data_IF_991812297810
#
_entry.id   IF_991812297810
#
_cell.length_a   1.000
_cell.length_b   1.000
_cell.length_c   1.000
_cell.angle_alpha   90.00
_cell.angle_beta   90.00
_cell.angle_gamma   90.00
#
_symmetry.space_group_name_H-M   'P 1'
#
loop_
_entity.id
_entity.type
_entity.pdbx_description
1 polymer ?
#
# COMPACT_ATOMS: atom_id res chain seq x y z
N UNK A 1 25.31 -73.71 2.46
CA UNK A 1 23.97 -73.11 2.94
C UNK A 1 24.07 -71.91 3.50
N UNK A 2 23.56 -70.38 3.05
CA UNK A 2 22.25 -70.30 2.72
C UNK A 2 22.12 -69.42 2.34
N UNK A 3 21.77 -69.05 0.66
CA UNK A 3 21.26 -67.82 -0.13
C UNK A 3 19.88 -66.78 0.62
N UNK A 4 20.39 -65.68 1.28
CA UNK A 4 19.05 -64.85 1.70
C UNK A 4 18.59 -64.05 0.92
N UNK A 5 17.28 -64.11 0.04
CA UNK A 5 16.55 -63.57 -0.85
C UNK A 5 16.24 -62.18 -0.59
N UNK A 6 16.75 -60.96 -0.86
CA UNK A 6 15.97 -59.40 -0.88
C UNK A 6 14.63 -59.67 -0.98
N UNK A 7 13.53 -59.67 -0.75
CA UNK A 7 12.06 -59.60 -1.27
C UNK A 7 12.18 -57.93 -1.25
N UNK A 8 11.85 -57.50 -2.78
CA UNK A 8 11.56 -56.38 -3.34
C UNK A 8 10.26 -56.11 -3.24
N UNK A 9 9.42 -54.94 -2.34
CA UNK A 9 8.31 -54.49 -2.29
C UNK A 9 8.20 -53.66 -3.27
N UNK A 10 7.11 -54.04 -4.07
CA UNK A 10 6.42 -52.66 -5.06
C UNK A 10 5.20 -52.16 -4.25
N UNK A 11 5.98 -50.88 -4.28
CA UNK A 11 4.85 -49.74 -3.64
C UNK A 11 3.76 -49.46 -5.10
N UNK A 12 2.95 -50.15 -4.94
CA UNK A 12 1.77 -49.21 -5.50
C UNK A 12 1.41 -48.26 -5.29
N UNK A 13 1.57 -47.21 -6.30
CA UNK A 13 1.38 -45.76 -6.16
C UNK A 13 -0.22 -45.97 -6.57
N UNK A 14 -1.41 -45.14 -5.37
CA UNK A 14 -2.91 -44.96 -5.81
C UNK A 14 -2.97 -43.65 -7.07
N UNK A 15 -3.81 -43.75 -7.62
CA UNK A 15 -4.13 -43.37 -8.52
C UNK A 15 -4.59 -41.90 -8.96
N UNK A 16 -4.23 -41.04 -9.96
CA UNK A 16 -4.24 -39.87 -10.10
C UNK A 16 -5.54 -39.07 -9.46
N UNK A 17 -5.87 -38.87 -8.45
CA UNK A 17 -6.87 -37.93 -8.20
C UNK A 17 -6.93 -36.53 -9.06
N UNK A 18 -8.19 -36.50 -9.97
CA UNK A 18 -8.27 -35.51 -11.34
C UNK A 18 -8.27 -33.96 -10.01
N UNK A 19 -7.46 -33.20 -11.00
CA UNK A 19 -7.65 -31.52 -10.27
C UNK A 19 -8.84 -31.23 -10.92
N UNK A 20 -9.49 -31.64 -10.34
CA UNK A 20 -11.51 -30.83 -10.66
C UNK A 20 -10.82 -29.30 -9.98
N UNK A 21 -10.66 -28.36 -11.19
CA UNK A 21 -10.31 -27.36 -11.15
C UNK A 21 -11.51 -26.58 -10.01
N UNK A 22 -10.71 -25.69 -8.79
CA UNK A 22 -11.12 -25.09 -7.92
C UNK A 22 -11.66 -24.09 -8.46
N UNK A 23 -13.44 -24.22 -8.54
CA UNK A 23 -14.03 -22.94 -8.83
C UNK A 23 -14.10 -22.15 -7.65
N UNK A 24 -13.44 -20.62 -8.18
CA UNK A 24 -12.99 -19.67 -7.59
C UNK A 24 -14.43 -19.18 -7.14
N UNK A 25 -14.68 -18.96 -6.01
CA UNK A 25 -15.68 -18.93 -5.57
C UNK A 25 -15.92 -16.70 -5.52
N UNK A 26 -16.59 -16.59 -5.90
CA UNK A 26 -17.20 -15.22 -6.23
C UNK A 26 -16.65 -14.11 -5.85
N UNK A 27 -16.34 -12.99 -6.50
CA UNK A 27 -16.23 -11.48 -6.21
C UNK A 27 -16.50 -10.67 -6.93
N UNK A 28 -15.70 -11.15 -8.41
CA UNK A 28 -15.88 -9.97 -9.65
C UNK A 28 -17.28 -10.42 -10.39
N UNK A 29 -18.49 -10.05 -10.27
CA UNK A 29 -20.05 -10.02 -10.67
C UNK A 29 -19.72 -8.65 -11.31
N UNK A 30 -18.52 -8.25 -11.55
CA UNK A 30 -18.58 -6.61 -12.51
C UNK A 30 -20.27 -6.86 -12.67
N UNK A 31 -21.54 -6.19 -12.41
CA UNK A 31 -22.55 -5.98 -13.26
C UNK A 31 -22.25 -4.57 -14.14
N UNK A 32 -21.54 -4.80 -15.29
CA UNK A 32 -21.55 -4.13 -16.28
C UNK A 32 -23.37 -3.94 -16.89
N UNK A 33 -24.04 -2.58 -15.82
CA UNK A 33 -24.87 -1.79 -16.47
C UNK A 33 -24.99 -1.22 -16.49
N UNK A 34 -24.76 -1.51 -18.06
CA UNK A 34 -25.08 -0.68 -19.73
C UNK A 34 -26.55 0.23 -19.12
N UNK A 35 -26.27 1.10 -18.43
CA UNK A 35 -26.85 2.28 -18.64
C UNK A 35 -26.27 3.37 -16.98
N UNK A 36 -25.43 4.36 -18.02
CA UNK A 36 -25.84 6.08 -17.70
C UNK A 36 -25.26 6.61 -18.62
N UNK A 37 -26.23 6.92 -19.32
CA UNK A 37 -26.19 8.25 -20.27
C UNK A 37 -26.59 9.80 -19.12
N UNK A 38 -25.56 9.80 -18.42
CA UNK A 38 -25.57 11.40 -17.38
C UNK A 38 -24.14 12.35 -18.34
N UNK A 39 -24.39 12.64 -19.20
CA UNK A 39 -23.80 13.48 -19.61
C UNK A 39 -23.66 14.75 -18.55
N UNK A 40 -23.33 15.23 -17.68
CA UNK A 40 -22.96 16.35 -16.60
C UNK A 40 -21.91 15.89 -15.23
N UNK A 41 -21.30 15.04 -15.76
CA UNK A 41 -20.38 14.32 -14.44
C UNK A 41 -18.93 14.92 -14.71
N UNK A 42 -18.94 16.62 -15.44
CA UNK A 42 -17.92 17.08 -15.22
C UNK A 42 -17.63 18.01 -13.74
N UNK A 43 -16.82 17.26 -13.00
CA UNK A 43 -15.88 16.88 -11.97
C UNK A 43 -15.28 15.86 -12.45
N UNK A 44 -14.18 15.54 -13.33
CA UNK A 44 -13.38 14.43 -13.20
C UNK A 44 -12.39 14.90 -12.24
N UNK A 45 -12.78 14.04 -11.20
CA UNK A 45 -11.76 13.46 -10.14
C UNK A 45 -10.53 13.21 -11.13
N UNK A 46 -9.47 14.13 -11.18
CA UNK A 46 -8.12 13.72 -11.83
C UNK A 46 -7.17 12.95 -12.04
N UNK A 47 -7.26 11.95 -10.60
CA UNK A 47 -6.51 10.77 -10.69
C UNK A 47 -7.42 9.87 -10.23
N UNK A 48 -6.90 8.32 -11.44
CA UNK A 48 -7.27 7.50 -10.89
C UNK A 48 -6.21 6.37 -10.56
N UNK A 49 -6.61 5.26 -9.92
CA UNK A 49 -5.46 4.11 -9.66
C UNK A 49 -6.16 3.17 -10.35
N UNK A 50 -4.95 2.06 -10.69
CA UNK A 50 -5.35 0.98 -11.28
C UNK A 50 -4.45 -0.18 -11.06
N UNK A 51 -4.69 -1.47 -10.67
CA UNK A 51 -3.84 -2.51 -10.69
C UNK A 51 -3.16 -2.38 -11.67
N UNK A 52 -1.68 -2.80 -11.70
CA UNK A 52 -0.39 -3.05 -12.92
C UNK A 52 -1.07 -4.23 -13.54
N UNK A 53 -1.50 -5.18 -13.04
CA UNK A 53 -2.00 -6.71 -13.98
C UNK A 53 -3.24 -6.57 -14.40
N UNK A 54 -3.97 -5.78 -14.09
CA UNK A 54 -5.42 -5.82 -14.20
C UNK A 54 -5.49 -5.34 -15.84
N UNK A 55 -6.51 -5.81 -17.09
CA UNK A 55 -6.86 -4.82 -18.29
C UNK A 55 -7.58 -3.46 -17.86
N UNK A 56 -6.52 -2.47 -18.56
CA UNK A 56 -7.28 -1.21 -18.02
C UNK A 56 -8.75 -0.71 -18.93
N UNK A 57 -9.49 -0.35 -18.08
CA UNK A 57 -10.82 0.15 -18.52
C UNK A 57 -10.30 0.85 -20.15
N UNK A 58 -11.48 0.54 -21.37
CA UNK A 58 -11.49 1.35 -22.50
C UNK A 58 -10.98 2.77 -22.48
N UNK A 59 -11.80 3.66 -21.73
CA UNK A 59 -11.23 5.22 -21.62
C UNK A 59 -10.08 5.22 -21.18
N UNK A 60 -9.01 4.65 -20.43
CA UNK A 60 -7.43 4.58 -20.09
C UNK A 60 -7.07 4.67 -21.59
N UNK A 61 -7.51 3.54 -22.49
CA UNK A 61 -6.43 3.51 -23.33
C UNK A 61 -6.88 4.38 -24.29
N UNK A 62 -8.11 4.73 -24.46
CA UNK A 62 -8.52 5.93 -25.64
C UNK A 62 -8.57 7.23 -25.52
N UNK A 63 -8.41 7.47 -24.41
CA UNK A 63 -7.84 9.09 -23.89
C UNK A 63 -6.49 9.19 -23.19
N UNK A 64 -5.91 10.49 -23.68
CA UNK A 64 -4.46 10.21 -23.85
C UNK A 64 -4.14 10.55 -21.92
N UNK A 65 -3.97 9.23 -21.38
CA UNK A 65 -3.81 9.20 -19.68
C UNK A 65 -2.70 9.87 -19.96
N UNK A 66 -2.10 10.39 -18.64
CA UNK A 66 -0.51 10.07 -17.85
C UNK A 66 -0.79 8.94 -17.21
N UNK A 67 -0.08 8.35 -17.66
CA UNK A 67 0.33 7.31 -16.51
C UNK A 67 1.48 6.68 -16.14
N UNK A 68 1.51 6.69 -14.75
CA UNK A 68 2.75 6.40 -14.15
C UNK A 68 2.88 5.15 -13.06
N UNK A 69 3.80 4.28 -13.69
CA UNK A 69 4.00 3.34 -12.60
C UNK A 69 4.81 3.22 -11.83
N UNK A 70 4.22 3.54 -10.32
CA UNK A 70 4.92 4.29 -8.30
C UNK A 70 5.21 2.83 -8.06
N UNK A 71 5.62 1.88 -8.53
CA UNK A 71 5.81 0.72 -8.12
C UNK A 71 7.53 0.71 -8.30
N UNK A 72 8.17 -0.35 -7.54
CA UNK A 72 9.27 -1.05 -7.69
C UNK A 72 9.65 -1.90 -9.10
N UNK A 73 8.55 -2.40 -10.13
CA UNK A 73 8.24 -2.60 -11.40
C UNK A 73 8.31 -1.60 -12.65
N UNK A 74 8.28 0.11 -12.09
CA UNK A 74 8.44 0.96 -13.05
C UNK A 74 10.10 0.83 -13.85
N UNK A 75 10.04 1.05 -15.27
CA UNK A 75 10.61 1.11 -16.27
C UNK A 75 11.88 2.57 -15.93
N UNK A 76 10.88 3.81 -15.72
CA UNK A 76 11.19 4.84 -15.38
C UNK A 76 12.05 5.54 -14.02
N UNK A 77 12.82 5.48 -13.84
CA UNK A 77 14.20 5.35 -12.78
C UNK A 77 13.55 6.16 -11.51
N UNK A 78 13.25 7.59 -12.35
CA UNK A 78 12.93 8.30 -10.93
C UNK A 78 11.26 8.34 -10.70
N UNK A 79 10.38 7.22 -11.31
CA UNK A 79 9.23 6.53 -9.96
C UNK A 79 9.57 5.51 -9.31
N UNK A 80 10.70 4.77 -9.21
CA UNK A 80 11.25 3.91 -8.34
C UNK A 80 11.26 4.68 -6.97
N UNK A 81 11.62 6.06 -6.80
CA UNK A 81 11.42 6.82 -4.93
C UNK A 81 9.89 6.29 -4.51
N UNK A 82 8.86 6.30 -5.49
CA UNK A 82 7.61 6.04 -5.23
C UNK A 82 7.19 4.76 -4.13
N UNK A 83 8.35 3.77 -5.10
CA UNK A 83 8.22 2.39 -3.97
C UNK A 83 8.58 2.58 -2.44
N UNK A 84 7.71 1.82 -1.94
CA UNK A 84 7.78 1.42 -0.57
C UNK A 84 9.53 0.31 -0.46
N UNK A 85 9.66 -0.37 -1.22
CA UNK A 85 10.81 -0.79 -1.23
C UNK A 85 11.89 -0.15 -0.79
N UNK A 86 12.05 0.96 -1.64
CA UNK A 86 12.82 1.80 -2.08
C UNK A 86 13.22 3.04 -0.95
N UNK A 87 11.83 3.25 -0.85
CA UNK A 87 11.79 4.74 0.12
C UNK A 87 12.04 4.33 1.61
N UNK A 88 13.29 5.18 2.36
CA UNK A 88 13.93 5.34 3.39
C UNK A 88 15.10 6.47 2.99
N UNK A 89 15.86 6.07 4.13
CA UNK A 89 15.42 5.64 5.61
C UNK A 89 14.21 6.46 6.10
N UNK A 90 13.57 5.49 7.09
CA UNK A 90 12.11 5.71 7.49
C UNK A 90 12.81 6.28 9.57
N UNK A 91 12.18 7.10 9.76
CA UNK A 91 12.24 7.88 11.49
C UNK A 91 10.81 7.23 11.43
N UNK A 92 10.65 5.83 13.01
CA UNK A 92 9.45 5.62 13.74
C UNK A 92 9.46 6.62 14.85
N UNK A 93 9.74 5.96 15.77
CA UNK A 93 9.36 6.04 17.61
C UNK A 93 10.12 6.56 18.47
N UNK A 94 10.64 6.60 19.14
CA UNK A 94 11.74 7.03 19.95
C UNK A 94 11.41 5.98 21.06
N UNK A 95 12.68 4.95 21.35
CA UNK A 95 12.97 3.96 22.19
C UNK A 95 12.58 4.42 23.40
N UNK A 96 11.36 3.28 24.12
CA UNK A 96 11.13 3.98 25.21
C UNK A 96 11.89 3.18 26.41
N UNK A 97 13.38 2.63 26.20
CA UNK A 97 14.26 2.60 27.04
C UNK A 97 15.39 3.98 27.23
N UNK A 98 16.03 3.98 25.91
CA UNK A 98 17.33 5.24 25.95
C UNK A 98 16.70 6.30 25.33
N UNK A 99 15.52 6.59 24.65
CA UNK A 99 14.82 7.50 23.86
C UNK A 99 15.20 8.14 22.37
N UNK A 100 16.18 7.10 21.88
CA UNK A 100 16.94 7.03 20.50
C UNK A 100 15.45 6.68 19.30
N UNK A 101 16.18 7.69 18.44
CA UNK A 101 15.04 7.57 17.34
C UNK A 101 15.06 6.29 16.62
N UNK A 102 14.33 5.63 16.74
CA UNK A 102 14.21 3.97 15.72
C UNK A 102 14.45 4.54 14.49
N UNK A 103 14.68 3.44 13.92
CA UNK A 103 15.12 3.72 12.33
C UNK A 103 14.80 2.34 11.55
N UNK A 104 14.11 2.34 10.44
CA UNK A 104 13.96 1.38 9.16
C UNK A 104 14.54 1.87 8.12
N UNK A 105 15.07 1.19 7.61
CA UNK A 105 15.68 1.01 6.43
C UNK A 105 14.91 1.03 5.33
N UNK A 106 13.73 0.91 5.39
CA UNK A 106 13.15 1.29 3.90
C UNK A 106 11.35 0.83 4.89
N UNK A 107 10.53 2.06 3.88
CA UNK A 107 9.51 2.16 4.22
C UNK A 107 8.41 0.43 4.65
N UNK A 108 8.66 -0.35 3.43
CA UNK A 108 7.89 -1.30 3.61
C UNK A 108 8.56 -2.15 4.95
N UNK A 109 9.92 -2.09 5.44
CA UNK A 109 10.43 -2.72 6.73
C UNK A 109 9.72 -1.97 7.80
N UNK A 110 9.78 -0.63 8.04
CA UNK A 110 9.04 0.06 8.58
C UNK A 110 7.45 -0.50 8.89
N UNK A 111 6.87 -0.37 7.50
CA UNK A 111 5.49 -1.20 8.17
C UNK A 111 5.06 -2.58 8.80
N UNK A 112 6.34 -3.19 8.26
CA UNK A 112 6.43 -4.97 8.22
C UNK A 112 6.42 -5.37 9.64
N UNK A 113 7.34 -4.86 9.95
CA UNK A 113 7.35 -4.84 11.45
C UNK A 113 7.14 -4.20 12.68
N UNK A 114 6.36 -3.04 12.26
CA UNK A 114 5.50 -2.70 13.44
C UNK A 114 4.56 -3.84 13.81
N UNK A 115 3.98 -5.19 13.15
CA UNK A 115 2.92 -6.38 12.99
C UNK A 115 3.51 -7.24 14.05
N UNK A 116 2.78 -7.34 15.05
CA UNK A 116 2.89 -8.32 16.18
C UNK A 116 1.91 -9.59 15.74
N UNK A 117 2.43 -10.86 15.80
CA UNK A 117 1.96 -11.92 15.37
C UNK A 117 2.24 -13.00 16.94
N UNK A 118 0.83 -13.95 17.04
CA UNK A 118 0.88 -14.70 18.24
C UNK A 118 1.99 -15.31 18.66
N UNK A 119 2.90 -15.55 18.08
CA UNK A 119 4.44 -16.12 18.55
C UNK A 119 5.33 -14.72 19.06
N UNK A 120 5.20 -13.92 18.88
CA UNK A 120 5.63 -12.15 19.76
C UNK A 120 4.91 -11.85 20.90
N UNK A 121 3.74 -12.67 21.36
CA UNK A 121 2.93 -12.31 22.21
C UNK A 121 3.54 -12.70 23.87
N UNK A 122 3.00 -11.85 24.88
CA UNK A 122 2.99 -13.27 26.20
C UNK A 122 1.97 -14.24 25.88
N UNK A 123 1.88 -14.52 27.15
CA UNK A 123 1.31 -16.04 27.57
C UNK A 123 0.00 -15.46 27.23
N UNK A 124 -0.70 -13.98 27.73
CA UNK A 124 -2.00 -13.70 27.40
C UNK A 124 -2.35 -13.21 25.76
N UNK A 125 -1.01 -13.06 25.17
CA UNK A 125 -1.57 -12.91 23.80
C UNK A 125 -1.87 -11.20 23.92
N UNK A 126 -1.34 -10.48 24.88
CA UNK A 126 -1.85 -8.62 24.91
C UNK A 126 -0.95 -8.03 24.77
N UNK A 127 0.22 -8.53 25.46
CA UNK A 127 1.71 -7.48 25.28
C UNK A 127 3.26 -8.43 24.61
N UNK A 128 3.94 -7.43 23.36
CA UNK A 128 4.88 -7.81 22.95
C UNK A 128 5.80 -8.33 23.67
N UNK A 129 6.40 -9.78 23.40
CA UNK A 129 7.32 -10.12 24.17
C UNK A 129 8.89 -9.66 23.69
N UNK A 130 10.22 -9.94 24.79
CA UNK A 130 11.14 -9.92 24.18
C UNK A 130 11.65 -10.35 22.53
N UNK A 131 11.34 -11.35 22.51
CA UNK A 131 11.35 -11.41 21.11
C UNK A 131 10.66 -10.90 19.78
N UNK A 132 9.98 -10.13 20.19
CA UNK A 132 9.45 -9.19 19.01
C UNK A 132 10.13 -8.27 18.86
N UNK A 133 10.94 -7.46 19.96
CA UNK A 133 11.10 -5.94 19.89
C UNK A 133 13.05 -6.68 19.38
N UNK A 134 13.29 -7.85 19.66
CA UNK A 134 14.43 -8.41 19.25
C UNK A 134 14.46 -8.85 17.37
N UNK A 135 13.05 -9.64 16.92
CA UNK A 135 12.75 -9.37 15.39
C UNK A 135 12.62 -8.01 14.98
N UNK A 136 11.32 -7.27 15.51
CA UNK A 136 11.27 -5.85 14.67
C UNK A 136 12.41 -5.14 14.29
N UNK A 137 13.59 -5.05 15.51
CA UNK A 137 14.77 -4.50 15.57
C UNK A 137 15.44 -5.00 14.44
N UNK A 138 15.64 -6.07 14.47
CA UNK A 138 16.90 -6.81 12.94
C UNK A 138 16.05 -6.41 11.74
N UNK A 139 14.33 -6.41 11.53
CA UNK A 139 13.87 -6.20 10.58
C UNK A 139 13.89 -4.84 9.97
N UNK A 140 13.70 -3.86 10.99
CA UNK A 140 13.62 -2.56 10.62
C UNK A 140 15.73 -2.15 10.23
N UNK A 141 16.77 -3.03 10.81
CA UNK A 141 17.57 -2.72 10.35
C UNK A 141 18.23 -3.60 8.73
N UNK A 142 17.31 -4.14 8.29
CA UNK A 142 17.71 -5.15 7.44
C UNK A 142 17.55 -4.03 5.67
N UNK A 143 18.27 -4.41 5.20
CA UNK A 143 18.28 -3.26 3.80
C UNK A 143 17.30 -4.28 2.95
N UNK A 144 16.71 -5.03 2.88
CA UNK A 144 15.57 -6.19 2.13
C UNK A 144 14.50 -5.88 2.52
N UNK A 145 13.81 -5.11 1.57
CA UNK A 145 12.43 -5.30 1.94
C UNK A 145 11.46 -6.45 2.07
N UNK A 146 11.19 -6.33 3.32
CA UNK A 146 10.19 -7.88 3.69
C UNK A 146 8.47 -7.82 3.32
N UNK A 147 8.46 -7.66 2.35
CA UNK A 147 6.42 -7.98 2.16
C UNK A 147 5.71 -8.74 3.26
N UNK A 148 6.43 -9.93 3.48
CA UNK A 148 5.98 -11.18 4.24
C UNK A 148 6.53 -11.41 4.58
N UNK A 149 7.26 -10.99 6.26
CA UNK A 149 8.23 -11.21 7.27
C UNK A 149 8.31 -12.83 8.16
N UNK A 150 6.67 -13.02 7.81
CA UNK A 150 6.34 -14.68 8.17
C UNK A 150 5.68 -15.58 7.45
N UNK A 151 5.82 -15.48 5.74
CA UNK A 151 5.45 -15.70 5.12
C UNK A 151 4.04 -15.23 4.37
N UNK A 152 3.59 -15.42 3.48
CA UNK A 152 2.30 -14.49 2.65
C UNK A 152 1.27 -15.68 3.24
N UNK A 153 1.04 -16.99 3.48
CA UNK A 153 -0.11 -17.97 4.00
C UNK A 153 0.19 -17.94 5.12
N UNK A 154 1.19 -17.92 5.97
CA UNK A 154 0.96 -18.78 7.36
C UNK A 154 0.70 -18.35 8.34
N UNK A 155 0.62 -16.93 8.81
CA UNK A 155 -0.06 -15.97 9.86
C UNK A 155 -0.51 -14.57 9.61
N UNK A 156 -1.70 -14.99 10.03
CA UNK A 156 -2.04 -13.19 10.51
C UNK A 156 -1.31 -11.99 11.39
N UNK A 157 -1.27 -10.97 11.37
CA UNK A 157 -0.70 -10.32 12.08
C UNK A 157 -2.19 -9.68 13.03
N UNK A 158 -1.95 -10.15 14.83
CA UNK A 158 -3.24 -9.77 15.75
C UNK A 158 -3.27 -8.52 15.66
N UNK A 159 -2.42 -7.27 16.09
CA UNK A 159 -2.21 -5.83 15.62
C UNK A 159 -1.56 -5.23 15.35
N UNK A 160 -0.82 -4.23 14.72
CA UNK A 160 0.42 -3.04 14.54
C UNK A 160 0.91 -2.38 15.87
N UNK A 161 2.01 -2.10 16.56
CA UNK A 161 1.95 -1.72 17.67
C UNK A 161 2.84 -0.34 17.46
N UNK A 162 2.27 0.74 17.76
CA UNK A 162 3.25 1.52 17.16
C UNK A 162 2.73 2.93 18.71
N UNK A 163 4.09 3.07 19.46
CA UNK A 163 4.67 3.98 20.32
C UNK A 163 3.32 3.92 21.66
N UNK A 164 3.88 2.22 22.10
CA UNK A 164 3.25 1.80 23.07
C UNK A 164 1.61 1.53 22.67
N UNK A 165 0.80 2.00 21.04
CA UNK A 165 -0.24 1.68 20.98
C UNK A 165 -0.59 0.61 20.23
N UNK A 166 -1.55 -0.30 20.59
CA UNK A 166 -2.15 -1.61 19.68
C UNK A 166 -3.09 -0.60 18.58
N UNK A 167 -2.86 -1.10 17.23
CA UNK A 167 -4.04 -0.59 16.17
C UNK A 167 -4.18 -1.80 15.56
N UNK A 168 -5.42 -1.53 15.50
CA UNK A 168 -6.07 -2.75 14.30
C UNK A 168 -5.52 -2.60 12.95
N UNK A 169 -6.06 -3.17 11.98
CA UNK A 169 -5.62 -3.21 10.39
C UNK A 169 -5.79 -1.82 9.87
N UNK A 170 -7.24 -0.86 10.29
CA UNK A 170 -7.71 0.29 9.42
C UNK A 170 -6.80 1.88 10.23
N UNK A 171 -6.69 1.42 11.72
CA UNK A 171 -5.96 2.63 12.68
C UNK A 171 -4.73 2.20 12.29
N UNK A 172 -3.82 1.34 12.28
CA UNK A 172 -2.75 1.14 11.60
C UNK A 172 -2.63 1.87 10.23
N UNK A 173 -3.20 1.65 9.85
CA UNK A 173 -3.07 2.85 8.04
C UNK A 173 -3.07 4.12 7.98
N UNK A 174 -3.89 4.42 9.28
CA UNK A 174 -4.62 6.34 9.42
C UNK A 174 -2.93 6.63 9.90
N UNK A 175 -2.55 5.94 11.35
CA UNK A 175 -1.47 6.16 12.10
C UNK A 175 0.45 6.29 12.10
N UNK A 176 0.17 4.57 11.07
CA UNK A 176 1.46 4.74 10.39
C UNK A 176 1.84 4.87 9.06
N UNK A 177 0.87 4.25 8.26
CA UNK A 177 1.29 3.65 7.24
C UNK A 177 1.31 5.10 6.26
N UNK A 178 0.32 6.00 5.93
CA UNK A 178 -0.46 6.69 5.31
C UNK A 178 0.61 8.17 5.79
N UNK A 179 1.07 8.89 7.02
CA UNK A 179 1.73 9.15 7.66
C UNK A 179 2.64 9.49 7.14
N UNK A 180 3.54 8.18 7.30
CA UNK A 180 4.91 8.27 7.08
C UNK A 180 5.64 7.71 5.68
N UNK A 181 4.53 7.10 4.70
CA UNK A 181 4.97 7.17 3.26
C UNK A 181 4.75 8.42 3.01
N UNK A 182 3.57 9.16 3.33
CA UNK A 182 3.64 10.95 2.68
C UNK A 182 4.42 11.80 3.48
N UNK A 183 5.32 11.07 4.76
CA UNK A 183 6.51 12.35 5.01
C UNK A 183 7.44 12.28 4.27
N UNK A 184 7.89 10.94 4.03
CA UNK A 184 9.30 10.44 3.49
C UNK A 184 8.39 11.19 1.85
N UNK A 185 7.90 10.68 0.95
CA UNK A 185 7.61 10.73 -0.41
C UNK A 185 7.85 12.02 -0.97
N UNK A 186 7.31 13.30 -0.07
CA UNK A 186 6.55 14.43 -0.29
C UNK A 186 8.65 14.88 -0.41
N UNK A 187 9.37 14.36 0.05
CA UNK A 187 10.50 15.47 0.18
C UNK A 187 11.65 14.46 -0.96
N UNK A 188 11.36 13.68 -1.74
CA UNK A 188 11.66 12.93 -2.78
C UNK A 188 11.87 13.59 -3.95
N UNK A 189 12.98 13.78 -5.20
CA UNK A 189 12.19 14.38 -6.34
C UNK A 189 11.59 13.69 -7.45
N UNK A 190 11.45 12.92 -7.37
CA UNK A 190 10.34 11.76 -7.97
C UNK A 190 8.70 12.92 -8.02
N UNK A 191 8.32 13.19 -6.43
CA UNK A 191 6.91 13.79 -6.11
C UNK A 191 7.30 14.67 -6.79
N UNK A 192 8.31 15.63 -6.23
CA UNK A 192 8.44 16.80 -6.86
C UNK A 192 7.97 17.18 -8.23
N UNK A 193 8.47 16.11 -9.51
CA UNK A 193 8.44 16.07 -10.73
C UNK A 193 6.74 15.52 -10.99
N UNK A 194 6.31 14.65 -10.50
CA UNK A 194 4.49 14.16 -10.62
C UNK A 194 3.56 15.26 -9.76
N UNK A 195 3.98 15.88 -8.63
CA UNK A 195 3.23 16.89 -8.21
C UNK A 195 3.45 18.07 -9.72
N UNK A 196 4.11 18.70 -10.12
CA UNK A 196 4.76 19.64 -12.10
C UNK A 196 4.07 19.18 -12.65
N UNK A 197 3.98 17.65 -13.04
CA UNK A 197 3.07 17.48 -14.03
C UNK A 197 1.71 17.41 -13.71
N UNK A 198 1.55 16.75 -12.42
CA UNK A 198 -0.13 17.11 -12.20
C UNK A 198 -1.00 18.85 -12.08
N UNK A 199 -0.24 19.50 -11.43
CA UNK A 199 -0.61 20.63 -11.57
C UNK A 199 -0.36 21.14 -12.78
N UNK A 200 0.20 20.89 -13.99
CA UNK A 200 0.59 21.30 -14.91
C UNK A 200 -0.73 20.68 -15.91
N UNK A 201 -0.87 19.85 -16.13
CA UNK A 201 -2.08 18.64 -16.52
C UNK A 201 -3.08 18.44 -16.21
N UNK A 202 -3.30 18.36 -14.78
CA UNK A 202 -4.47 18.16 -14.55
C UNK A 202 -5.54 18.95 -13.88
N UNK A 203 -4.43 20.16 -13.19
CA UNK A 203 -5.19 21.09 -12.33
C UNK A 203 -5.68 22.08 -13.46
N UNK A 204 -5.62 22.53 -14.53
CA UNK A 204 -5.44 23.70 -15.73
C UNK A 204 -7.40 23.74 -15.63
N UNK A 205 -7.66 24.88 -16.48
CA UNK A 205 -8.95 25.57 -17.07
C UNK A 205 -9.73 24.59 -17.30
N UNK A 206 -11.19 24.11 -17.32
CA UNK A 206 -11.93 23.36 -18.14
C UNK A 206 -11.76 23.47 -19.75
N UNK A 207 -11.36 24.40 -20.11
CA UNK A 207 -10.85 25.00 -21.48
C UNK A 207 -9.59 24.28 -21.72
N UNK A 208 -8.49 24.21 -20.54
CA UNK A 208 -7.19 24.22 -21.02
C UNK A 208 -7.14 21.86 -22.27
N UNK A 209 -6.90 22.73 -23.24
CA UNK A 209 -6.72 22.06 -24.16
C UNK A 209 -5.82 20.47 -23.68
N UNK A 210 -5.29 21.25 -23.15
CA UNK A 210 -4.22 19.97 -22.59
C UNK A 210 -4.26 19.59 -21.19
N UNK A 211 -5.48 19.65 -20.64
CA UNK A 211 -5.83 19.05 -19.90
C UNK A 211 -6.35 17.62 -19.62
N UNK A 212 -5.01 16.45 -18.90
CA UNK A 212 -5.30 15.26 -18.90
C UNK A 212 -5.47 14.75 -17.70
N UNK A 213 -6.40 13.36 -17.68
CA UNK A 213 -6.38 12.55 -16.75
C UNK A 213 -5.24 11.53 -16.67
N UNK A 214 -4.92 11.88 -15.00
CA UNK A 214 -4.04 10.93 -14.21
C UNK A 214 -4.44 9.78 -14.24
N UNK A 215 -3.42 8.57 -14.09
CA UNK A 215 -3.60 7.08 -13.61
C UNK A 215 -2.30 6.81 -13.21
N UNK A 216 -2.52 6.16 -11.80
CA UNK A 216 -1.49 5.85 -10.72
C UNK A 216 -1.64 4.11 -11.05
N UNK A 217 -0.33 3.45 -11.35
CA UNK A 217 -0.32 1.99 -11.33
C UNK A 217 0.22 1.17 -10.11
N UNK A 218 -0.35 0.65 -9.32
CA UNK A 218 -0.02 -0.09 -8.39
C UNK A 218 -0.51 -1.64 -7.96
N UNK A 219 0.48 -2.78 -7.46
CA UNK A 219 0.30 -3.79 -7.23
C UNK A 219 -1.70 -3.75 -6.38
N UNK A 220 -1.75 -3.34 -5.64
CA UNK A 220 -3.01 -3.23 -5.32
C UNK A 220 -3.96 -1.91 -5.33
N UNK A 221 -3.57 -1.62 -6.98
CA UNK A 221 -4.21 -0.27 -6.68
C UNK A 221 -6.20 -1.00 -7.61
N UNK A 222 -7.19 -0.12 -7.85
CA UNK A 222 -8.54 -0.43 -8.38
C UNK A 222 -8.65 1.15 -8.63
N UNK A 223 -10.08 1.09 -9.36
CA UNK A 223 -10.69 2.02 -9.87
C UNK A 223 -11.49 2.57 -8.94
N UNK A 224 -11.00 3.24 -7.96
CA UNK A 224 -12.14 3.58 -6.55
C UNK A 224 -13.62 4.51 -7.04
N UNK A 225 -12.97 5.58 -7.71
CA UNK A 225 -14.14 6.61 -8.80
C UNK A 225 -14.86 5.79 -9.71
N UNK A 226 -14.38 5.12 -10.33
CA UNK A 226 -15.20 3.89 -11.52
C UNK A 226 -16.33 2.90 -10.30
N UNK A 227 -16.04 2.81 -9.28
CA UNK A 227 -16.93 2.34 -8.24
C UNK A 227 -17.71 2.88 -7.32
N UNK A 228 -17.53 4.65 -7.24
CA UNK A 228 -18.20 5.59 -6.68
C UNK A 228 -18.02 5.46 -5.28
N UNK A 229 -16.54 4.85 -4.78
CA UNK A 229 -15.96 5.21 -3.52
C UNK A 229 -14.69 6.55 -3.42
N UNK A 230 -15.22 7.39 -2.15
CA UNK A 230 -14.01 8.53 -2.04
C UNK A 230 -12.58 7.49 -1.80
N UNK A 231 -11.54 8.74 -1.29
CA UNK A 231 -10.54 8.05 -0.41
C UNK A 231 -10.60 7.92 0.90
N UNK A 232 -11.50 8.40 1.61
CA UNK A 232 -11.68 8.43 3.03
C UNK A 232 -12.91 6.98 3.52
N UNK A 233 -13.25 6.57 2.27
CA UNK A 233 -14.14 5.16 2.10
C UNK A 233 -13.27 3.69 2.05
N UNK A 234 -12.44 4.21 1.29
CA UNK A 234 -11.05 3.10 0.28
C UNK A 234 -10.25 3.02 2.07
N UNK A 235 -9.62 3.85 2.82
CA UNK A 235 -8.78 4.09 3.85
C UNK A 235 -9.99 3.01 5.18
N UNK A 236 -11.03 3.20 5.24
CA UNK A 236 -11.34 2.22 5.90
C UNK A 236 -12.27 1.04 5.46
N UNK A 237 -11.90 0.30 4.29
CA UNK A 237 -12.47 -0.62 3.94
C UNK A 237 -10.75 -1.92 4.20
N UNK A 238 -11.94 -3.12 4.47
CA UNK A 238 -11.03 -4.13 4.98
C UNK A 238 -10.60 -4.51 3.46
N UNK A 239 -11.28 -4.65 2.68
CA UNK A 239 -11.04 -5.16 1.13
C UNK A 239 -12.24 -4.53 0.31
N UNK A 240 -12.05 -4.04 -1.26
CA UNK A 240 -10.13 -4.32 -1.49
C UNK A 240 -8.99 -3.73 -0.78
N UNK A 241 -8.04 -4.15 -0.51
CA UNK A 241 -6.99 -3.02 0.00
C UNK A 241 -6.53 -2.48 -0.93
N UNK A 242 -5.71 -1.07 -0.13
CA UNK A 242 -5.30 -0.37 -0.91
C UNK A 242 -3.95 0.06 -0.75
N UNK A 243 -2.96 -0.24 -2.02
CA UNK A 243 -1.90 0.82 -2.44
C UNK A 243 -1.03 1.79 -1.52
N UNK A 244 -0.21 2.13 -1.64
CA UNK A 244 0.63 3.53 -1.87
C UNK A 244 0.18 4.61 -2.78
N UNK A 245 -0.45 4.16 -3.39
CA UNK A 245 -0.91 4.89 -4.91
C UNK A 245 -2.17 5.84 -4.65
N UNK A 246 -2.90 5.18 -3.65
CA UNK A 246 -4.01 6.35 -3.03
C UNK A 246 -3.47 7.20 -2.23
N UNK A 247 -2.12 6.76 -1.27
CA UNK A 247 -1.94 7.73 -0.70
C UNK A 247 -1.07 9.00 -1.19
N UNK A 248 -0.09 8.61 -2.34
CA UNK A 248 -0.06 9.94 -3.55
C UNK A 248 -1.31 9.84 -4.27
N UNK A 249 -2.12 10.10 -4.55
CA UNK A 249 -3.63 10.51 -4.86
C UNK A 249 -3.81 11.41 -4.10
N UNK A 250 -4.42 11.05 -2.94
CA UNK A 250 -4.69 12.25 -1.69
C UNK A 250 -3.56 13.12 -1.92
N UNK A 251 -1.93 13.13 -1.36
CA UNK A 251 -1.08 13.68 -1.40
C UNK A 251 -1.23 14.77 -2.97
N UNK A 252 -1.51 14.75 -3.65
CA UNK A 252 -1.21 15.70 -5.22
C UNK A 252 -2.88 16.22 -5.17
N UNK A 253 -3.93 15.90 -4.77
CA UNK A 253 -5.20 16.21 -4.36
C UNK A 253 -5.33 17.44 -3.29
N UNK A 254 -4.23 17.42 -2.33
CA UNK A 254 -4.43 17.86 -0.90
C UNK A 254 -5.23 17.39 -0.16
N UNK A 255 -5.66 15.88 -0.14
CA UNK A 255 -6.89 15.18 0.49
C UNK A 255 -6.16 14.67 1.08
N UNK A 256 -6.15 14.62 2.44
CA UNK A 256 -4.96 13.99 3.40
C UNK A 256 -6.22 12.86 4.68
N UNK A 257 -6.98 12.62 3.46
CA UNK A 257 -7.91 11.19 4.26
C UNK A 257 -7.42 10.15 5.38
N UNK A 258 -6.55 10.64 5.57
CA UNK A 258 -5.56 9.90 6.66
C UNK A 258 -6.16 10.41 8.05
N UNK A 259 -5.63 11.51 7.99
CA UNK A 259 -5.48 12.57 9.23
C UNK A 259 -7.18 12.73 9.46
N UNK A 260 -7.64 13.19 10.94
CA UNK A 260 -8.66 13.79 11.59
C UNK A 260 -8.44 15.47 11.12
N UNK A 261 -10.09 16.03 10.99
CA UNK A 261 -9.98 17.51 11.13
C UNK A 261 -9.22 18.57 11.42
N UNK A 262 -8.79 18.27 12.67
CA UNK A 262 -7.83 19.19 13.28
C UNK A 262 -6.52 18.82 13.00
N UNK A 263 -6.29 17.86 12.72
CA UNK A 263 -5.08 17.47 11.87
C UNK A 263 -5.00 18.27 10.55
N UNK A 264 -5.74 17.88 9.84
CA UNK A 264 -5.99 18.62 8.60
C UNK A 264 -5.66 19.77 8.06
N UNK A 265 -6.58 20.70 8.93
CA UNK A 265 -6.66 22.12 9.18
C UNK A 265 -4.78 22.60 9.58
N UNK A 266 -4.35 21.36 10.49
CA UNK A 266 -2.87 22.32 11.23
C UNK A 266 -2.10 21.70 9.59
N UNK A 267 -2.21 20.73 8.78
CA UNK A 267 -1.65 20.32 7.60
C UNK A 267 -1.50 21.36 6.57
N UNK A 268 -2.79 21.76 6.33
CA UNK A 268 -2.99 22.95 5.69
C UNK A 268 -2.52 24.30 5.85
N UNK A 269 -2.33 24.77 7.28
CA UNK A 269 -2.02 25.78 7.61
C UNK A 269 -0.42 25.73 7.20
N UNK A 270 0.35 24.58 7.43
CA UNK A 270 1.87 24.49 7.49
C UNK A 270 2.48 24.45 5.58
N UNK A 271 1.27 24.03 4.96
CA UNK A 271 1.38 24.08 3.61
C UNK A 271 1.39 25.28 3.16
N UNK A 272 0.20 26.19 3.51
CA UNK A 272 0.36 27.36 3.22
C UNK A 272 1.29 28.32 3.66
N UNK A 273 2.20 27.78 4.34
CA UNK A 273 3.56 28.37 4.92
C UNK A 273 4.73 28.39 4.42
N UNK A 274 4.52 26.96 3.28
CA UNK A 274 5.61 26.24 2.49
C UNK A 274 6.29 25.48 3.47
N UNK A 275 6.16 25.07 4.39
CA UNK A 275 6.42 23.70 5.31
C UNK A 275 5.54 22.41 4.66
N UNK A 276 6.32 20.97 5.33
CA UNK A 276 5.98 20.28 4.46
C UNK A 276 5.51 19.27 5.87
N UNK A 277 5.25 18.42 5.33
CA UNK A 277 3.99 17.36 6.39
C UNK A 277 5.61 16.46 7.51
N UNK A 278 6.60 17.00 7.03
CA UNK A 278 7.47 16.88 7.86
C UNK A 278 7.87 16.61 9.35
N UNK A 279 7.13 18.06 9.22
CA UNK A 279 6.96 19.47 10.17
C UNK A 279 6.03 18.75 11.60
N UNK A 280 4.85 17.92 11.31
CA UNK A 280 3.84 17.35 11.62
C UNK A 280 4.43 15.86 12.51
#
# INVERSE_FOLDING_TARGET
MTCAATKKRKNEFPDKVSKQAKQTNMGDTIHCQENRHSSLLLSLDHIRIFAMRRPKPACVTNENWLMFNVTSKTKEKWCLEFSPFLLGPIELYPNSKDGKMLIAKNMENAWQFCKVYKQFTDIDGNSPSEAYWKWAEEGWNDSKPHRFPLGRIAVKPLYSLWNGKQLNYIEARKTIYAPLYAKYVEQTDAYRKLNEVYIKYCCGDQNDKHKRPMGLLDFDGWDHLGQDYTLEQVINMKKPKMGHAFVLAGLLENNLFWLSEPEKTHAEELRKSGRLLKDI
#
